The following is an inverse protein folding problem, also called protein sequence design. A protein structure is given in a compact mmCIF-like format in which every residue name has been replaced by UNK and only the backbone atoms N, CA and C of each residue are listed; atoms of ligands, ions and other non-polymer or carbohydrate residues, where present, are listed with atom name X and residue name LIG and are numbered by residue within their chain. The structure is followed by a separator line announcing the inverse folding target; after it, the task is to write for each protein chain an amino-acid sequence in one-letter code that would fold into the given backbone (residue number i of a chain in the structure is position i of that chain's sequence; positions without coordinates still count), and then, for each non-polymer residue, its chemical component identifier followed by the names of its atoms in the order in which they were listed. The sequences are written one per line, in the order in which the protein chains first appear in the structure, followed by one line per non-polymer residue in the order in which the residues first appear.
data_IF_513045970250
#
_entry.id   IF_513045970250
#
_cell.length_a   1.000
_cell.length_b   1.000
_cell.length_c   1.000
_cell.angle_alpha   90.00
_cell.angle_beta   90.00
_cell.angle_gamma   90.00
#
_symmetry.space_group_name_H-M   'P 1'
#
loop_
_entity.id
_entity.type
_entity.pdbx_description
1 polymer ?
#
# COMPACT_ATOMS: atom_id res chain seq x y z
N UNK A 1 -25.39 -7.59 -23.39
CA UNK A 1 -24.54 -8.10 -24.96
C UNK A 1 -23.22 -7.47 -24.88
N UNK A 2 -23.22 -6.55 -24.73
CA UNK A 2 -21.91 -5.47 -25.44
C UNK A 2 -20.66 -5.44 -24.12
N UNK A 3 -21.47 -5.24 -22.51
CA UNK A 3 -20.54 -5.84 -21.06
C UNK A 3 -20.14 -6.77 -21.62
N UNK A 4 -20.92 -8.12 -21.54
CA UNK A 4 -20.52 -9.56 -21.99
C UNK A 4 -19.23 -9.83 -22.40
N UNK A 5 -19.71 -9.30 -24.01
CA UNK A 5 -18.68 -9.36 -25.14
C UNK A 5 -16.86 -8.82 -24.49
N UNK A 6 -17.30 -7.81 -23.86
CA UNK A 6 -15.84 -7.40 -23.19
C UNK A 6 -14.93 -7.93 -22.08
N UNK A 7 -15.75 -8.37 -21.39
CA UNK A 7 -15.65 -9.16 -20.56
C UNK A 7 -14.98 -10.05 -20.70
N UNK A 8 -15.29 -11.33 -22.00
CA UNK A 8 -14.51 -12.44 -22.27
C UNK A 8 -13.34 -11.79 -23.20
N UNK A 9 -13.34 -10.89 -23.66
CA UNK A 9 -12.17 -10.18 -24.33
C UNK A 9 -11.10 -10.24 -23.34
N UNK A 10 -11.40 -8.97 -22.19
CA UNK A 10 -10.83 -8.62 -21.34
C UNK A 10 -9.83 -10.68 -20.27
N UNK A 11 -10.60 -11.25 -20.50
CA UNK A 11 -9.92 -12.42 -19.70
C UNK A 11 -9.36 -13.45 -20.91
N UNK A 12 -10.14 -12.94 -22.17
CA UNK A 12 -9.08 -13.99 -23.22
C UNK A 12 -7.66 -12.96 -23.13
N UNK A 13 -7.65 -11.99 -23.08
CA UNK A 13 -6.77 -10.97 -22.95
C UNK A 13 -5.39 -11.03 -22.10
N UNK A 14 -6.17 -11.10 -21.17
CA UNK A 14 -5.13 -11.99 -19.74
C UNK A 14 -4.98 -13.26 -19.26
N UNK A 15 -5.82 -14.10 -20.58
CA UNK A 15 -5.51 -15.37 -20.12
C UNK A 15 -6.31 -15.77 -18.92
N UNK A 16 -7.37 -15.60 -18.62
CA UNK A 16 -7.48 -15.53 -17.19
C UNK A 16 -9.31 -16.26 -17.76
N UNK A 17 -9.48 -17.41 -16.45
CA UNK A 17 -10.53 -18.16 -16.54
C UNK A 17 -12.10 -17.46 -16.00
N UNK A 18 -13.27 -17.82 -15.86
CA UNK A 18 -14.56 -16.56 -15.41
C UNK A 18 -14.02 -17.07 -13.77
N UNK A 19 -13.57 -17.76 -12.87
CA UNK A 19 -13.27 -17.94 -11.77
C UNK A 19 -11.83 -17.42 -11.00
N UNK A 20 -11.02 -16.81 -11.82
CA UNK A 20 -10.04 -15.93 -11.34
C UNK A 20 -9.91 -15.08 -9.84
N UNK A 21 -8.44 -15.22 -9.95
CA UNK A 21 -8.58 -14.84 -8.49
C UNK A 21 -7.73 -13.55 -9.18
N UNK A 22 -7.72 -12.63 -7.57
CA UNK A 22 -7.45 -11.12 -7.67
C UNK A 22 -5.67 -10.93 -7.91
N UNK A 23 -5.11 -12.37 -7.56
CA UNK A 23 -3.81 -12.57 -7.30
C UNK A 23 -3.16 -12.98 -9.14
N UNK A 24 -3.92 -13.21 -9.23
CA UNK A 24 -3.45 -13.86 -10.88
C UNK A 24 -4.08 -12.75 -11.98
N UNK A 25 -4.77 -11.68 -12.13
CA UNK A 25 -5.05 -10.62 -12.68
C UNK A 25 -3.90 -9.78 -11.86
N UNK A 26 -3.41 -9.64 -10.82
CA UNK A 26 -2.05 -9.01 -10.54
C UNK A 26 -1.00 -9.16 -11.13
N UNK A 27 -0.59 -10.52 -11.11
CA UNK A 27 0.60 -11.25 -11.71
C UNK A 27 0.82 -11.09 -13.33
N UNK A 28 -0.50 -11.36 -13.82
CA UNK A 28 -0.58 -11.43 -15.44
C UNK A 28 -0.39 -10.21 -16.13
N UNK A 29 -1.23 -8.92 -15.22
CA UNK A 29 -1.04 -7.35 -15.44
C UNK A 29 0.62 -7.25 -15.43
N UNK A 30 1.03 -7.50 -14.27
CA UNK A 30 2.64 -7.32 -14.23
C UNK A 30 2.90 -7.87 -15.60
N UNK A 31 3.00 -8.75 -15.82
CA UNK A 31 3.76 -9.83 -17.02
C UNK A 31 3.42 -8.86 -18.27
N UNK A 32 2.39 -8.76 -18.67
CA UNK A 32 2.00 -7.57 -19.89
C UNK A 32 2.24 -6.41 -20.12
N UNK A 33 2.23 -5.70 -18.48
CA UNK A 33 2.14 -4.06 -18.80
C UNK A 33 4.29 -4.32 -18.93
N UNK A 34 4.69 -5.53 -18.17
CA UNK A 34 6.51 -5.16 -18.71
C UNK A 34 6.45 -5.37 -20.44
N UNK A 35 5.68 -6.70 -21.13
CA UNK A 35 5.79 -7.03 -22.36
C UNK A 35 5.48 -5.67 -23.24
N UNK A 36 4.32 -5.04 -22.85
CA UNK A 36 3.93 -3.59 -23.53
C UNK A 36 4.00 -2.85 -22.85
N UNK A 37 5.10 -2.20 -22.23
CA UNK A 37 5.49 -0.91 -21.93
C UNK A 37 6.26 -0.84 -22.76
N UNK A 38 5.67 1.20 -23.14
CA UNK A 38 6.18 1.70 -24.30
C UNK A 38 7.58 2.42 -24.32
N UNK A 39 8.46 2.53 -23.17
CA UNK A 39 9.75 2.50 -22.78
C UNK A 39 10.68 1.35 -23.08
N UNK A 40 10.38 0.39 -22.52
CA UNK A 40 10.85 -0.85 -21.90
C UNK A 40 10.27 -2.30 -22.59
N UNK A 41 9.23 -1.80 -23.35
CA UNK A 41 8.51 -3.26 -23.82
C UNK A 41 9.26 -4.21 -24.97
N UNK A 42 8.71 -5.41 -24.75
CA UNK A 42 9.09 -6.35 -26.52
C UNK A 42 8.29 -5.99 -27.67
N UNK A 43 7.27 -5.28 -27.29
CA UNK A 43 6.37 -4.83 -28.66
C UNK A 43 6.29 -3.25 -28.19
N UNK A 44 6.60 -2.62 -28.96
CA UNK A 44 6.49 -1.17 -28.74
C UNK A 44 5.11 -0.20 -29.23
N UNK A 45 3.89 -1.16 -28.51
CA UNK A 45 2.93 -0.96 -29.06
C UNK A 45 1.84 -0.04 -28.05
N UNK A 46 2.13 1.29 -27.79
CA UNK A 46 1.38 2.21 -27.26
C UNK A 46 -0.23 2.00 -27.17
N UNK A 47 -0.83 1.12 -28.19
CA UNK A 47 -1.91 0.71 -28.41
C UNK A 47 -2.57 -0.42 -27.59
N UNK A 48 -1.65 -1.09 -27.48
CA UNK A 48 -1.47 -2.44 -26.81
C UNK A 48 -1.59 -2.27 -24.94
N UNK A 49 -0.45 -1.25 -24.81
CA UNK A 49 -0.42 -0.95 -23.32
C UNK A 49 -1.99 -0.09 -22.75
N UNK A 50 -2.19 0.82 -23.56
CA UNK A 50 -3.62 1.37 -23.28
C UNK A 50 -4.99 -0.04 -23.53
N UNK A 51 -5.07 -0.64 -24.46
CA UNK A 51 -5.99 -1.85 -24.02
C UNK A 51 -6.11 -2.73 -23.17
N UNK A 52 -4.15 -3.24 -22.61
CA UNK A 52 -4.28 -3.49 -21.35
C UNK A 52 -5.01 -2.83 -20.29
N UNK A 53 -4.88 -1.63 -20.21
CA UNK A 53 -5.37 -0.77 -18.87
C UNK A 53 -6.74 -0.59 -18.60
N UNK A 54 -7.36 -0.32 -19.82
CA UNK A 54 -8.92 -0.90 -20.52
C UNK A 54 -9.64 -2.14 -20.05
N UNK A 55 -8.73 -3.08 -20.29
CA UNK A 55 -8.92 -4.35 -19.78
C UNK A 55 -8.90 -4.84 -18.72
N UNK A 56 -7.88 -3.99 -18.09
CA UNK A 56 -7.77 -4.24 -16.29
C UNK A 56 -8.77 -3.98 -15.73
N UNK A 57 -9.24 -2.42 -15.62
CA UNK A 57 -10.57 -1.48 -15.49
C UNK A 57 -11.84 -2.33 -15.53
N UNK A 58 -12.12 -3.14 -16.51
CA UNK A 58 -13.11 -4.28 -16.40
C UNK A 58 -13.38 -5.32 -16.06
N UNK A 59 -12.06 -5.95 -15.79
CA UNK A 59 -11.91 -7.30 -14.45
C UNK A 59 -11.73 -6.83 -13.05
N UNK A 60 -11.39 -5.96 -12.63
CA UNK A 60 -11.74 -4.57 -11.58
C UNK A 60 -13.01 -4.86 -11.06
N UNK A 61 -13.90 -3.78 -12.00
CA UNK A 61 -15.22 -3.97 -12.04
C UNK A 61 -15.75 -5.44 -12.09
N UNK A 62 -15.64 -6.45 -12.66
CA UNK A 62 -16.32 -7.53 -12.40
C UNK A 62 -16.09 -8.44 -11.31
N UNK A 63 -14.37 -8.29 -10.63
CA UNK A 63 -14.43 -8.66 -9.22
C UNK A 63 -15.33 -7.87 -8.13
N UNK A 64 -15.30 -6.50 -8.16
CA UNK A 64 -16.47 -5.93 -7.45
C UNK A 64 -17.98 -6.05 -7.93
N UNK A 65 -18.30 -6.53 -8.65
CA UNK A 65 -19.44 -6.94 -8.68
C UNK A 65 -20.09 -8.12 -7.87
N UNK A 66 -19.12 -9.59 -8.21
CA UNK A 66 -18.63 -10.69 -7.97
C UNK A 66 -18.75 -10.82 -6.30
N UNK A 67 -17.89 -9.70 -5.34
CA UNK A 67 -17.92 -9.75 -4.24
C UNK A 67 -19.61 -9.15 -3.67
N UNK A 68 -20.12 -7.97 -4.52
CA UNK A 68 -20.95 -7.37 -4.36
C UNK A 68 -22.36 -8.90 -4.33
N UNK A 69 -22.44 -9.33 -5.11
CA UNK A 69 -22.91 -10.28 -5.26
C UNK A 69 -23.36 -12.26 -4.43
N UNK A 70 -22.24 -11.91 -3.91
CA UNK A 70 -22.02 -12.72 -2.91
C UNK A 70 -22.36 -12.84 -1.29
N UNK A 71 -23.16 -12.66 -0.31
CA UNK A 71 -23.92 -12.45 0.60
C UNK A 71 -22.93 -13.01 1.58
N UNK A 72 -22.23 -14.11 1.28
CA UNK A 72 -21.92 -15.35 2.75
C UNK A 72 -20.55 -15.97 2.54
N UNK A 73 -19.59 -14.64 2.21
CA UNK A 73 -18.36 -15.55 2.42
C UNK A 73 -18.08 -14.23 3.94
N UNK A 74 -17.36 -14.70 5.01
CA UNK A 74 -17.54 -14.38 6.81
C UNK A 74 -16.36 -12.89 5.95
N UNK A 75 -16.55 -12.03 5.93
CA UNK A 75 -15.84 -10.58 5.49
C UNK A 75 -13.93 -11.13 6.06
N UNK A 76 -13.32 -10.88 5.17
CA UNK A 76 -11.63 -10.55 5.24
C UNK A 76 -12.30 -9.32 6.24
N UNK A 77 -11.44 -8.82 7.25
CA UNK A 77 -11.90 -7.82 8.01
C UNK A 77 -11.36 -6.97 7.18
N UNK A 78 -12.24 -6.24 6.18
CA UNK A 78 -11.67 -4.59 5.68
C UNK A 78 -11.50 -4.17 6.70
N UNK A 79 -10.22 -3.34 7.25
CA UNK A 79 -9.67 -2.48 7.99
C UNK A 79 -10.37 -1.59 8.11
N UNK A 80 -11.46 -1.24 9.14
CA UNK A 80 -12.48 -0.21 9.73
C UNK A 80 -11.84 1.11 9.48
N UNK A 81 -12.38 1.89 8.48
CA UNK A 81 -11.77 3.23 8.31
C UNK A 81 -10.89 3.69 9.59
N UNK A 82 -11.71 3.87 10.76
CA UNK A 82 -11.33 4.15 11.69
C UNK A 82 -9.57 3.43 12.16
N UNK A 83 -9.22 2.60 11.73
CA UNK A 83 -8.35 1.54 11.89
C UNK A 83 -7.01 2.33 10.90
N UNK A 84 -7.80 2.36 9.60
CA UNK A 84 -6.94 2.75 8.36
C UNK A 84 -6.30 4.37 8.71
N UNK A 85 -7.06 5.37 9.49
CA UNK A 85 -6.96 6.56 9.70
C UNK A 85 -5.89 6.79 10.22
N UNK A 86 -5.99 5.87 11.63
CA UNK A 86 -5.20 6.15 12.96
C UNK A 86 -4.13 4.66 12.55
N UNK A 87 -3.64 4.60 11.48
CA UNK A 87 -2.26 4.10 11.37
C UNK A 87 -1.51 4.53 9.83
N UNK A 88 -2.73 5.54 9.15
CA UNK A 88 -1.63 6.37 7.88
C UNK A 88 -1.56 7.77 9.14
N UNK A 89 -2.14 8.11 10.34
CA UNK A 89 -1.60 9.07 10.89
C UNK A 89 -0.30 8.55 11.69
N UNK A 90 0.14 7.39 12.12
CA UNK A 90 1.15 7.08 12.71
C UNK A 90 2.03 7.33 11.66
N UNK A 91 1.89 6.95 10.37
CA UNK A 91 3.13 6.99 8.93
C UNK A 91 3.56 8.16 8.81
N UNK A 92 2.24 8.83 8.56
CA UNK A 92 2.82 10.47 8.65
C UNK A 92 3.55 10.80 9.44
N UNK A 93 3.08 10.95 10.73
CA UNK A 93 3.67 11.56 11.83
C UNK A 93 5.32 10.80 11.85
N UNK A 94 5.70 9.90 11.71
CA UNK A 94 6.77 9.06 11.49
C UNK A 94 7.78 9.56 10.52
N UNK A 95 7.47 9.31 9.39
CA UNK A 95 7.98 9.83 8.11
C UNK A 95 8.02 11.23 7.77
N UNK A 96 7.24 12.53 8.09
CA UNK A 96 7.28 13.71 8.83
C UNK A 96 8.66 14.27 9.55
N UNK A 97 8.46 13.50 10.64
CA UNK A 97 9.38 13.58 11.83
C UNK A 97 11.02 13.21 11.34
N UNK A 98 11.73 12.14 10.35
CA UNK A 98 12.27 11.90 10.21
C UNK A 98 12.79 12.62 9.23
N UNK A 99 11.75 13.05 7.79
CA UNK A 99 12.47 14.48 7.17
C UNK A 99 12.95 15.45 7.93
N UNK A 100 11.52 16.23 8.44
CA UNK A 100 11.95 17.13 9.26
C UNK A 100 13.38 17.26 10.27
N UNK A 101 13.66 15.91 10.38
CA UNK A 101 15.15 16.03 11.57
C UNK A 101 16.18 16.11 10.25
N UNK A 102 16.58 15.46 9.40
CA UNK A 102 17.57 15.37 8.16
C UNK A 102 17.20 16.92 7.46
N UNK A 103 16.23 17.08 6.88
CA UNK A 103 16.74 18.68 6.82
C UNK A 103 16.61 19.80 7.58
N UNK A 104 16.21 19.89 8.81
CA UNK A 104 17.04 20.90 9.51
C UNK A 104 18.48 20.61 9.51
N UNK A 105 19.65 19.59 9.32
CA UNK A 105 20.41 19.18 9.50
C UNK A 105 21.24 18.95 7.82
N UNK A 106 20.96 19.61 6.82
CA UNK A 106 21.53 19.33 5.34
C UNK A 106 23.18 19.84 5.70
N UNK A 107 24.19 18.87 5.60
CA UNK A 107 25.23 19.60 5.58
C UNK A 107 26.34 18.84 6.85
N UNK A 108 25.34 18.66 8.11
CA UNK A 108 25.88 18.48 9.38
C UNK A 108 26.04 17.12 9.94
N UNK A 109 27.48 16.51 10.24
CA UNK A 109 27.41 15.08 10.49
C UNK A 109 26.43 14.57 11.33
N UNK A 110 26.43 13.60 11.56
CA UNK A 110 25.31 12.99 12.57
C UNK A 110 25.61 12.46 14.25
N UNK A 111 25.41 13.58 14.81
CA UNK A 111 25.70 13.78 16.46
C UNK A 111 24.24 12.64 16.76
N UNK A 112 24.54 11.83 17.39
CA UNK A 112 24.00 11.07 18.32
C UNK A 112 23.32 10.90 19.54
N UNK A 113 23.91 12.30 20.17
CA UNK A 113 24.03 12.79 21.92
C UNK A 113 22.97 13.65 21.50
N UNK A 114 21.57 13.57 22.49
CA UNK A 114 20.41 15.05 22.95
C UNK A 114 21.29 15.89 23.66
N UNK A 115 21.81 16.16 23.92
CA UNK A 115 22.61 17.01 25.11
C UNK A 115 22.90 18.08 23.97
N UNK A 116 23.38 17.86 22.54
CA UNK A 116 23.93 18.81 21.21
C UNK A 116 23.34 18.94 20.59
N UNK A 117 22.11 17.74 20.55
CA UNK A 117 20.93 17.99 19.42
C UNK A 117 19.48 18.11 19.93
N UNK A 118 18.87 19.63 19.82
CA UNK A 118 17.44 20.01 19.86
C UNK A 118 16.39 19.61 19.17
N UNK A 119 17.28 19.24 17.52
CA UNK A 119 16.31 18.63 16.20
C UNK A 119 16.02 17.42 16.85
N UNK A 120 16.58 16.71 18.13
CA UNK A 120 16.74 15.11 18.01
C UNK A 120 15.92 15.06 19.08
N UNK A 121 15.32 15.66 20.15
CA UNK A 121 14.63 15.82 21.14
C UNK A 121 13.28 15.89 20.26
N UNK A 122 13.04 17.29 19.22
CA UNK A 122 12.14 17.06 18.42
C UNK A 122 11.51 15.36 17.77
N UNK A 123 12.27 15.37 17.23
CA UNK A 123 12.20 14.28 16.56
C UNK A 123 11.55 12.80 17.31
N UNK A 124 12.41 13.00 18.50
CA UNK A 124 12.19 11.66 19.92
C UNK A 124 11.21 12.01 19.90
N UNK A 125 10.16 12.81 20.52
CA UNK A 125 8.83 13.33 20.72
C UNK A 125 7.78 13.43 19.78
N UNK A 126 7.86 13.18 18.07
CA UNK A 126 7.04 13.40 17.28
C UNK A 126 7.58 11.59 17.31
N UNK A 127 8.43 10.50 17.64
CA UNK A 127 8.60 9.50 16.98
C UNK A 127 7.52 8.55 18.49
N UNK A 128 7.53 9.06 19.25
CA UNK A 128 7.46 8.43 20.54
C UNK A 128 5.28 8.87 20.45
N UNK A 129 5.17 9.84 19.75
CA UNK A 129 3.64 9.58 19.36
C UNK A 129 3.01 9.02 17.92
N UNK A 130 3.72 8.69 17.21
CA UNK A 130 3.76 7.71 16.40
C UNK A 130 3.68 6.38 16.84
N UNK A 131 4.66 6.18 17.64
CA UNK A 131 4.96 4.93 18.16
C UNK A 131 3.35 4.58 19.60
N UNK A 132 2.81 5.69 20.00
CA UNK A 132 1.59 5.25 20.77
C UNK A 132 0.68 5.34 19.65
N UNK A 133 0.16 5.58 18.64
CA UNK A 133 -0.71 5.19 18.11
C UNK A 133 -0.21 3.67 17.12
N UNK A 134 0.72 3.29 16.73
CA UNK A 134 0.92 1.95 16.27
C UNK A 134 0.56 1.34 17.69
N UNK A 135 0.96 1.40 19.04
CA UNK A 135 0.53 0.58 20.24
C UNK A 135 -0.96 0.37 20.02
N UNK A 136 -1.73 1.01 19.90
CA UNK A 136 -3.25 1.81 19.97
C UNK A 136 -3.67 1.00 18.86
N UNK A 137 -2.98 1.07 17.56
CA UNK A 137 -4.18 -0.18 16.62
C UNK A 137 -3.47 -1.81 16.90
N UNK A 138 -2.41 -2.02 17.56
CA UNK A 138 -2.07 -3.54 18.13
C UNK A 138 -3.00 -3.73 19.12
N UNK A 139 -3.20 -3.14 20.15
CA UNK A 139 -4.28 -2.85 21.41
C UNK A 139 -5.64 -3.02 20.82
N UNK A 140 -6.23 -1.74 20.38
CA UNK A 140 -7.85 -1.46 19.91
C UNK A 140 -8.23 -2.69 19.26
N UNK A 141 -7.51 -2.57 18.15
CA UNK A 141 -7.82 -3.74 16.67
C UNK A 141 -6.77 -4.92 16.74
N UNK A 142 -6.72 -6.00 17.85
CA UNK A 142 -5.82 -6.92 17.24
C UNK A 142 -5.91 -8.46 16.79
N UNK A 143 -7.32 -7.71 15.21
CA UNK A 143 -7.43 -8.28 14.27
C UNK A 143 -7.13 -7.42 13.09
N UNK A 144 -6.44 -5.86 13.01
CA UNK A 144 -5.84 -5.71 12.46
C UNK A 144 -4.95 -6.05 11.33
N UNK A 145 -4.66 -5.67 9.84
CA UNK A 145 -4.35 -6.30 8.43
C UNK A 145 -2.68 -5.04 8.89
N UNK A 146 -2.81 -4.45 9.54
CA UNK A 146 -1.54 -3.34 9.85
C UNK A 146 -0.89 -3.89 11.21
N UNK A 147 -1.26 -5.07 11.86
CA UNK A 147 -0.43 -5.10 13.34
C UNK A 147 1.09 -5.79 12.92
N UNK A 148 1.27 -6.21 11.93
CA UNK A 148 2.32 -6.62 11.52
C UNK A 148 3.18 -5.27 11.40
N UNK A 149 3.50 -4.57 10.70
CA UNK A 149 3.86 -3.20 9.75
C UNK A 149 4.23 -2.34 10.99
N UNK A 150 2.67 -2.38 11.91
CA UNK A 150 2.90 -1.70 13.39
C UNK A 150 4.20 -2.03 14.31
N UNK A 151 4.47 -3.39 14.36
CA UNK A 151 5.46 -3.91 15.43
C UNK A 151 6.55 -3.54 14.44
N UNK A 152 6.86 -3.94 13.32
CA UNK A 152 8.34 -3.35 13.04
C UNK A 152 8.57 -2.18 12.79
N UNK A 153 7.57 -1.31 12.45
CA UNK A 153 7.81 0.38 12.94
C UNK A 153 8.13 0.51 14.08
N UNK A 154 7.32 -0.23 15.20
CA UNK A 154 7.78 0.60 16.41
C UNK A 154 9.67 0.11 16.87
N UNK A 155 9.50 -1.21 16.65
CA UNK A 155 11.23 -1.71 16.47
C UNK A 155 12.08 -0.77 15.67
N UNK A 156 11.77 -0.16 14.53
CA UNK A 156 12.62 1.10 13.48
C UNK A 156 12.45 2.23 14.37
N UNK A 157 11.67 3.02 15.37
CA UNK A 157 11.12 4.26 15.70
C UNK A 157 12.00 3.84 17.46
N UNK A 158 12.40 2.46 18.22
CA UNK A 158 12.93 2.10 19.33
C UNK A 158 14.15 2.35 19.04
N UNK A 159 15.09 2.36 17.27
CA UNK A 159 16.45 2.91 17.68
C UNK A 159 16.67 3.92 17.80
N UNK A 160 15.62 5.03 17.74
CA UNK A 160 15.83 6.04 17.76
C UNK A 160 15.36 6.88 19.30
N UNK A 161 15.35 6.19 20.32
CA UNK A 161 14.65 6.55 21.68
C UNK A 161 15.34 5.81 22.42
N UNK A 162 16.48 4.99 21.93
CA UNK A 162 17.38 4.51 23.00
C UNK A 162 18.43 5.81 22.79
#
# INVERSE_FOLDING_TARGET
MKNDELLREALDFFNLDLDFEETELKRNFHTLALKFHPDRGEYTSEVLFVQLIKYKEILDKYIESQKKMSPNEKPKKLASKKEYEIYKDAKNIESKAILDYFKSRDGSTLQLLEQNNPELAVLRKKLEKSKELYLKIIYDFPTSIWIYDAKESIERIDVWLK
#
